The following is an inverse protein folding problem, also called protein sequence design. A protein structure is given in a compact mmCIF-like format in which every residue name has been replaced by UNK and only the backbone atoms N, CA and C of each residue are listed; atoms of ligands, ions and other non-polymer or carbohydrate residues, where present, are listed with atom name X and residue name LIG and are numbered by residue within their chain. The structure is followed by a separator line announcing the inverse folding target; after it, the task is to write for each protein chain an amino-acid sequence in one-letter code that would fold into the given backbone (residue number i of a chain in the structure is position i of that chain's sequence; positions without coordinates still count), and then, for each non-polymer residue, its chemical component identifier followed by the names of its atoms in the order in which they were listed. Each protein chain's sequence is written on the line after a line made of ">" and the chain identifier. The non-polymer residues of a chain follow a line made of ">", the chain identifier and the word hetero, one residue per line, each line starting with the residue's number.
data_IF_637304216487
#
_entry.id   IF_637304216487
#
_cell.length_a   1.000
_cell.length_b   1.000
_cell.length_c   1.000
_cell.angle_alpha   90.00
_cell.angle_beta   90.00
_cell.angle_gamma   90.00
#
_symmetry.space_group_name_H-M   'P 1'
#
loop_
_entity.id
_entity.type
_entity.pdbx_description
1 polymer ?
#
# COMPACT_ATOMS: atom_id res chain seq x y z
N UNK A 1 -1.97 45.76 7.07
CA UNK A 1 -2.96 44.63 6.85
C UNK A 1 -2.13 43.41 6.50
N UNK A 2 -2.60 42.85 6.85
CA UNK A 2 -1.96 41.19 7.92
C UNK A 2 -1.21 40.67 6.43
N UNK A 3 -0.04 40.64 6.72
CA UNK A 3 0.15 38.89 5.79
C UNK A 3 0.36 37.63 6.81
N UNK A 4 -0.94 37.17 7.22
CA UNK A 4 -0.62 35.95 7.63
C UNK A 4 0.46 35.10 7.74
N UNK A 5 0.90 34.95 8.48
CA UNK A 5 2.06 33.55 8.30
C UNK A 5 1.16 32.65 8.54
N UNK A 6 1.00 31.99 7.72
CA UNK A 6 0.35 30.45 7.40
C UNK A 6 1.31 29.85 7.56
N UNK A 7 1.97 29.02 8.68
CA UNK A 7 3.19 28.34 8.55
C UNK A 7 2.70 26.78 8.32
N UNK A 8 1.72 26.40 8.46
CA UNK A 8 0.53 25.29 7.25
C UNK A 8 0.48 25.87 6.19
N UNK A 9 1.36 25.80 4.85
CA UNK A 9 0.75 26.28 3.85
C UNK A 9 -0.15 24.72 3.15
N UNK A 10 -1.25 25.19 2.59
CA UNK A 10 -2.31 24.03 2.17
C UNK A 10 -2.10 22.54 2.31
N UNK A 11 -2.32 21.91 2.82
CA UNK A 11 -2.41 20.28 3.02
C UNK A 11 -1.98 19.61 1.69
N UNK A 12 -2.81 20.07 0.93
CA UNK A 12 -2.35 19.90 -0.34
C UNK A 12 -0.94 19.51 -1.20
N UNK A 13 -0.14 20.21 -0.26
CA UNK A 13 1.18 20.51 -0.96
C UNK A 13 2.25 19.37 0.01
N UNK A 14 1.62 18.79 1.06
CA UNK A 14 1.67 17.66 1.76
C UNK A 14 1.38 16.21 0.93
N UNK A 15 0.14 16.54 0.48
CA UNK A 15 -0.45 15.46 0.24
C UNK A 15 -0.58 15.22 -1.40
N UNK A 16 -0.12 16.34 -2.08
CA UNK A 16 -0.37 16.79 -3.79
C UNK A 16 0.13 16.14 -4.52
N UNK A 17 1.33 15.10 -4.37
CA UNK A 17 2.41 14.32 -5.01
C UNK A 17 1.74 13.00 -5.27
N UNK A 18 0.46 12.73 -5.28
CA UNK A 18 -0.06 11.29 -5.30
C UNK A 18 0.77 10.14 -6.15
N UNK A 19 1.60 10.55 -6.98
CA UNK A 19 2.66 9.97 -7.85
C UNK A 19 3.96 9.08 -6.65
N UNK A 20 3.65 9.49 -5.74
CA UNK A 20 5.22 9.14 -4.63
C UNK A 20 4.82 7.90 -3.41
N UNK A 21 3.60 7.66 -3.64
CA UNK A 21 3.19 6.85 -2.73
C UNK A 21 3.31 5.22 -3.00
N UNK A 22 3.72 4.22 -2.53
CA UNK A 22 3.68 2.92 -1.99
C UNK A 22 2.03 2.66 -2.76
N UNK A 23 1.55 1.88 -4.03
CA UNK A 23 0.57 1.40 -4.48
C UNK A 23 -0.54 0.54 -3.35
N UNK A 24 0.15 0.11 -2.53
CA UNK A 24 0.08 -1.00 -1.47
C UNK A 24 -0.84 0.34 -0.37
N UNK A 25 -0.35 1.18 0.21
CA UNK A 25 -0.77 2.25 0.76
C UNK A 25 -2.03 3.02 0.19
N UNK A 26 -1.78 3.02 -1.00
CA UNK A 26 -2.66 4.28 -1.96
C UNK A 26 -4.12 3.91 -2.17
N UNK A 27 -4.30 2.52 -2.22
CA UNK A 27 -5.69 1.54 -1.62
C UNK A 27 -6.07 2.04 -0.74
N UNK A 28 -5.78 1.83 0.44
CA UNK A 28 -6.17 1.98 1.87
C UNK A 28 -6.52 3.56 2.06
N UNK A 29 -5.25 4.37 1.69
CA UNK A 29 -5.11 5.85 1.93
C UNK A 29 -6.40 6.38 1.55
N UNK A 30 -6.72 5.68 -0.02
CA UNK A 30 -7.70 6.43 -1.05
C UNK A 30 -9.07 6.22 -0.23
N UNK A 31 -9.32 4.75 0.24
CA UNK A 31 -10.45 4.30 0.82
C UNK A 31 -11.12 5.38 2.64
N UNK A 32 -9.89 5.08 2.89
CA UNK A 32 -9.81 6.19 4.16
C UNK A 32 -10.15 7.30 4.06
N UNK A 33 -9.66 7.94 3.09
CA UNK A 33 -9.72 9.69 2.74
C UNK A 33 -10.89 9.82 2.13
N UNK A 34 -11.59 8.58 1.36
CA UNK A 34 -13.23 8.55 0.57
C UNK A 34 -14.05 8.21 2.00
N UNK A 35 -13.56 7.65 3.07
CA UNK A 35 -14.57 7.52 3.98
C UNK A 35 -14.61 8.83 4.50
N UNK A 36 -13.39 9.30 4.79
CA UNK A 36 -13.09 10.56 5.99
C UNK A 36 -14.07 11.57 4.99
N UNK A 37 -14.05 11.76 4.05
CA UNK A 37 -13.92 13.51 3.03
C UNK A 37 -15.41 12.85 1.99
N UNK A 38 -16.50 11.80 1.73
CA UNK A 38 -17.26 11.91 1.08
C UNK A 38 -17.94 12.19 1.93
N UNK A 39 -19.03 13.49 1.22
CA UNK A 39 -20.55 14.07 1.25
C UNK A 39 -21.37 13.60 1.29
N UNK A 40 -21.34 12.11 1.05
CA UNK A 40 -22.42 11.35 1.01
C UNK A 40 -23.27 10.22 2.22
N UNK A 41 -22.26 10.81 3.27
CA UNK A 41 -22.62 10.04 5.00
C UNK A 41 -22.29 11.31 5.97
N UNK A 42 -23.00 11.63 6.02
CA UNK A 42 -23.59 12.73 7.41
C UNK A 42 -23.36 12.48 8.56
N UNK A 43 -22.44 11.54 8.91
CA UNK A 43 -22.15 10.64 10.23
C UNK A 43 -20.76 11.48 10.41
N UNK A 44 -20.77 12.96 10.81
CA UNK A 44 -19.16 13.01 11.56
C UNK A 44 -19.29 12.77 12.58
N UNK A 45 -20.41 12.47 13.48
CA UNK A 45 -20.18 11.73 14.68
C UNK A 45 -19.41 10.16 14.38
N UNK A 46 -19.47 9.61 13.68
CA UNK A 46 -18.18 8.50 13.17
C UNK A 46 -17.12 8.86 13.27
N UNK A 47 -16.62 10.01 12.71
CA UNK A 47 -15.23 10.27 11.99
C UNK A 47 -14.94 11.18 13.74
N UNK A 48 -15.72 11.79 13.95
CA UNK A 48 -15.13 12.24 15.31
C UNK A 48 -14.42 11.19 16.51
N UNK A 49 -15.17 10.02 16.41
CA UNK A 49 -15.35 9.16 17.32
C UNK A 49 -14.02 8.58 17.01
N UNK A 50 -13.62 7.93 15.50
CA UNK A 50 -12.95 7.27 15.03
C UNK A 50 -11.35 8.25 15.38
N UNK A 51 -11.23 9.65 15.08
CA UNK A 51 -10.24 10.55 15.26
C UNK A 51 -10.25 10.14 17.09
N UNK A 52 -11.10 10.52 17.29
CA UNK A 52 -10.81 11.09 19.15
C UNK A 52 -10.31 9.28 19.95
N UNK A 53 -10.55 8.25 19.55
CA UNK A 53 -10.32 6.87 19.33
C UNK A 53 -8.71 6.83 18.87
N UNK A 54 -8.44 7.18 18.11
CA UNK A 54 -7.12 7.35 17.29
C UNK A 54 -6.13 8.37 18.33
N UNK A 55 -6.60 9.46 19.08
CA UNK A 55 -5.46 10.37 19.46
C UNK A 55 -5.63 9.20 20.86
N UNK A 56 -6.49 9.31 21.58
CA UNK A 56 -6.14 8.46 22.96
C UNK A 56 -5.67 6.79 22.61
N UNK A 57 -6.02 6.53 21.82
CA UNK A 57 -5.03 5.49 21.74
C UNK A 57 -3.40 6.24 21.59
N UNK A 58 -3.19 6.73 20.56
CA UNK A 58 -1.89 7.66 20.90
C UNK A 58 -1.34 7.93 21.98
N UNK A 59 -2.02 8.83 22.62
CA UNK A 59 -1.80 9.44 24.53
C UNK A 59 -1.65 8.38 25.06
N UNK A 60 -2.50 7.43 25.34
CA UNK A 60 -2.44 6.06 26.06
C UNK A 60 -1.04 5.47 25.61
N UNK A 61 -0.67 5.13 24.61
CA UNK A 61 0.53 4.90 24.06
C UNK A 61 1.61 6.03 24.27
N UNK A 62 1.45 6.71 23.94
CA UNK A 62 2.83 7.95 24.72
C UNK A 62 2.52 8.03 26.40
N UNK A 63 1.58 7.91 26.96
CA UNK A 63 1.95 8.06 28.32
C UNK A 63 2.34 6.06 28.88
N UNK A 64 2.25 5.75 28.16
CA UNK A 64 2.86 4.26 28.50
C UNK A 64 4.55 4.44 28.32
N UNK A 65 4.66 4.65 27.13
CA UNK A 65 6.15 5.14 26.71
C UNK A 65 6.33 5.87 28.28
N UNK A 66 5.99 6.87 28.47
CA UNK A 66 6.55 7.93 29.28
C UNK A 66 6.82 7.60 30.93
N UNK A 67 6.00 7.12 30.81
CA UNK A 67 5.65 5.90 32.35
C UNK A 67 6.80 4.68 32.41
N UNK A 68 7.11 4.33 31.15
CA UNK A 68 8.44 2.98 30.98
C UNK A 68 9.49 3.87 31.41
N UNK A 69 9.84 5.20 30.92
CA UNK A 69 11.24 6.04 30.19
C UNK A 69 11.35 6.69 31.33
N UNK A 70 10.61 7.03 32.48
CA UNK A 70 10.80 8.40 32.96
C UNK A 70 11.23 8.03 34.98
N UNK A 71 11.63 8.86 35.70
CA UNK A 71 11.73 7.98 37.08
C UNK A 71 10.76 7.12 37.39
N UNK A 72 11.09 6.05 37.59
CA UNK A 72 10.03 4.64 38.55
C UNK A 72 10.11 3.68 37.10
N UNK A 73 10.08 3.80 35.84
CA UNK A 73 9.45 3.11 35.11
C UNK A 73 10.17 2.04 35.05
N UNK A 74 10.44 1.23 34.33
CA UNK A 74 10.77 -0.10 34.10
C UNK A 74 12.46 -0.11 32.98
N UNK A 75 12.39 0.94 32.15
CA UNK A 75 13.30 1.17 31.61
C UNK A 75 14.43 2.54 32.09
N UNK A 76 13.72 3.31 33.46
CA UNK A 76 14.80 4.32 33.75
C UNK A 76 15.57 3.79 34.31
N UNK A 77 16.25 3.10 35.36
CA UNK A 77 16.87 2.55 36.21
C UNK A 77 17.03 0.79 35.73
N UNK A 78 17.41 0.32 34.54
CA UNK A 78 17.22 -1.15 34.74
C UNK A 78 18.23 -2.14 35.78
N UNK A 79 17.98 -3.41 36.22
CA UNK A 79 18.60 -4.06 37.03
C UNK A 79 19.99 -4.53 36.20
N UNK A 80 21.22 -4.46 36.98
CA UNK A 80 22.47 -4.50 36.82
C UNK A 80 22.48 -5.75 35.66
N UNK A 81 21.92 -7.05 35.73
CA UNK A 81 21.76 -8.26 34.76
C UNK A 81 21.16 -7.80 33.59
N UNK A 82 20.04 -6.67 33.97
CA UNK A 82 19.44 -6.31 32.54
C UNK A 82 20.29 -5.24 31.84
N UNK A 83 21.15 -4.88 32.36
CA UNK A 83 21.84 -3.67 31.98
C UNK A 83 23.19 -4.21 31.49
N UNK A 84 23.39 -5.84 31.97
CA UNK A 84 24.58 -6.45 30.98
C UNK A 84 24.20 -6.91 29.93
N UNK A 85 23.22 -7.68 30.21
CA UNK A 85 22.36 -7.92 28.31
C UNK A 85 22.15 -7.15 27.72
N UNK A 86 21.78 -5.58 27.78
CA UNK A 86 21.38 -4.45 27.02
C UNK A 86 22.99 -4.09 26.35
N UNK A 87 24.06 -4.44 27.30
CA UNK A 87 25.43 -4.16 26.50
C UNK A 87 26.03 -5.02 25.91
N UNK A 88 25.56 -6.41 25.76
CA UNK A 88 25.98 -7.83 24.92
C UNK A 88 25.04 -7.54 24.01
N UNK A 89 24.15 -6.80 24.08
CA UNK A 89 23.17 -6.51 22.70
C UNK A 89 23.64 -5.62 21.44
N UNK A 90 24.00 -6.42 20.66
CA UNK A 90 24.50 -5.39 18.77
C UNK A 90 23.49 -4.16 18.94
N UNK A 91 23.77 -2.98 19.11
CA UNK A 91 22.97 -2.21 18.80
C UNK A 91 21.88 -2.08 17.49
N UNK A 92 20.92 -2.89 17.39
CA UNK A 92 20.71 -3.53 16.00
C UNK A 92 20.09 -1.66 15.23
N UNK A 93 20.28 -1.09 15.37
CA UNK A 93 19.89 0.74 14.95
C UNK A 93 20.59 1.54 14.99
N UNK A 94 22.17 1.66 15.52
CA UNK A 94 23.23 2.24 15.39
C UNK A 94 23.25 3.06 14.03
N UNK A 95 23.23 2.49 12.50
CA UNK A 95 23.35 2.73 11.86
C UNK A 95 22.20 3.46 11.39
N UNK A 96 21.12 3.53 11.25
CA UNK A 96 19.38 3.92 11.32
C UNK A 96 19.57 5.01 12.18
N UNK A 97 20.13 5.39 13.27
CA UNK A 97 19.85 5.84 14.14
C UNK A 97 20.64 7.54 13.78
N UNK A 98 21.69 6.85 13.65
CA UNK A 98 23.17 7.73 13.18
C UNK A 98 23.01 8.26 12.15
N UNK A 99 22.51 7.66 10.93
CA UNK A 99 21.97 7.87 9.43
C UNK A 99 20.91 9.49 9.48
N UNK A 100 19.76 8.72 10.50
CA UNK A 100 18.44 9.59 10.86
C UNK A 100 19.25 11.02 11.08
N UNK A 101 20.21 10.77 12.44
CA UNK A 101 20.80 12.04 13.27
C UNK A 101 21.55 13.02 12.16
N UNK A 102 22.14 12.12 11.26
CA UNK A 102 23.18 13.24 10.67
C UNK A 102 22.14 13.79 9.27
N UNK A 103 20.91 13.04 8.99
CA UNK A 103 20.44 14.22 7.84
C UNK A 103 19.78 14.79 8.53
N UNK A 104 19.33 15.49 9.31
CA UNK A 104 18.84 16.00 10.94
C UNK A 104 19.65 17.23 10.96
N UNK A 105 20.71 16.80 11.45
CA UNK A 105 21.62 17.87 11.31
C UNK A 105 22.13 18.77 9.98
N UNK A 106 22.01 18.26 8.89
CA UNK A 106 22.41 17.97 7.89
C UNK A 106 21.20 19.45 7.14
N UNK A 107 19.83 19.23 7.70
CA UNK A 107 19.05 19.44 7.42
C UNK A 107 18.80 20.78 7.92
N UNK A 108 19.43 20.94 9.16
CA UNK A 108 19.46 22.24 10.23
C UNK A 108 20.50 23.48 9.82
N UNK A 109 21.83 22.83 9.28
CA UNK A 109 22.83 22.99 9.06
C UNK A 109 22.96 24.00 7.85
N UNK A 110 22.48 23.00 7.08
CA UNK A 110 22.32 23.07 5.58
C UNK A 110 21.23 23.31 4.67
N UNK A 111 19.87 24.21 5.29
CA UNK A 111 19.08 24.29 4.80
C UNK A 111 18.46 23.92 3.28
N UNK A 112 19.48 24.77 2.64
CA UNK A 112 19.43 24.88 1.10
C UNK A 112 19.93 23.70 0.17
N UNK A 113 20.51 22.75 1.20
CA UNK A 113 21.01 21.25 0.76
C UNK A 113 20.09 20.59 -0.03
N UNK A 114 20.25 20.42 -1.31
CA UNK A 114 19.17 19.20 -1.73
C UNK A 114 19.10 17.92 -0.92
N UNK A 115 18.27 17.07 -0.58
CA UNK A 115 18.70 15.73 -0.18
C UNK A 115 19.09 14.78 -0.88
N UNK A 116 20.02 15.24 -1.95
CA UNK A 116 20.46 13.96 -2.47
C UNK A 116 21.98 14.43 -2.26
N UNK A 117 22.62 15.89 -2.07
CA UNK A 117 24.09 16.31 -1.62
C UNK A 117 24.09 15.93 0.13
N UNK A 118 22.96 15.84 0.78
CA UNK A 118 23.02 15.35 2.14
C UNK A 118 23.03 13.76 2.31
N UNK A 119 22.49 12.86 1.51
CA UNK A 119 22.96 11.33 1.08
C UNK A 119 24.29 11.24 0.99
N UNK A 120 25.12 12.13 -0.51
CA UNK A 120 26.02 11.83 -0.36
C UNK A 120 27.29 12.34 0.45
N UNK A 121 27.20 13.21 1.27
CA UNK A 121 27.68 13.43 2.52
C UNK A 121 27.50 12.62 3.62
N UNK A 122 26.36 11.96 4.12
CA UNK A 122 26.42 10.80 4.75
C UNK A 122 27.43 9.94 4.32
N UNK A 123 27.20 9.64 3.07
CA UNK A 123 28.08 8.31 2.92
C UNK A 123 29.53 8.43 2.56
N UNK A 124 30.28 9.78 2.27
CA UNK A 124 31.82 10.04 2.52
C UNK A 124 32.37 10.16 3.70
N UNK A 125 31.09 10.65 5.04
CA UNK A 125 31.52 10.29 6.56
C UNK A 125 31.46 8.87 6.93
N UNK A 126 30.54 8.46 6.29
CA UNK A 126 30.17 7.27 6.87
C UNK A 126 31.76 5.82 6.17
N UNK A 127 31.69 6.11 5.10
CA UNK A 127 33.10 5.49 4.65
C UNK A 127 34.43 5.85 5.28
N UNK A 128 34.29 6.80 5.97
CA UNK A 128 35.60 7.77 6.69
C UNK A 128 36.28 8.07 5.04
N UNK A 129 35.69 8.45 3.88
CA UNK A 129 36.60 8.74 2.87
C UNK A 129 37.48 10.02 3.14
N UNK A 130 36.94 11.08 4.04
CA UNK A 130 37.71 12.13 4.50
C UNK A 130 38.96 11.91 5.49
N UNK A 131 38.77 10.73 6.80
CA UNK A 131 40.17 10.73 7.15
C UNK A 131 41.18 9.80 6.46
N UNK A 132 40.74 9.02 5.65
CA UNK A 132 41.44 8.16 4.45
C UNK A 132 42.03 8.93 3.30
N UNK A 133 41.40 10.21 2.93
CA UNK A 133 42.07 10.91 2.47
C UNK A 133 43.30 11.56 3.11
N UNK A 134 42.65 12.40 4.24
CA UNK A 134 43.83 13.42 4.80
C UNK A 134 44.68 12.32 5.94
N UNK A 135 45.32 10.66 5.59
CA UNK A 135 46.30 10.25 5.80
C UNK A 135 46.92 10.01 4.74
N UNK A 136 46.58 10.09 3.51
CA UNK A 136 47.50 10.19 1.94
C UNK A 136 48.51 11.10 2.20
N UNK A 137 50.09 11.13 2.10
CA UNK A 137 51.02 11.97 1.09
C UNK A 137 49.88 13.05 0.21
N UNK A 138 50.55 14.14 0.42
CA UNK A 138 50.10 15.48 -0.24
C UNK A 138 50.03 14.98 -1.44
N UNK A 139 50.53 15.04 -2.16
CA UNK A 139 51.44 14.20 -3.71
C UNK A 139 50.40 13.27 -4.06
N UNK A 140 49.75 12.47 -2.93
CA UNK A 140 49.22 11.33 -3.36
C UNK A 140 47.17 11.93 -3.26
N UNK A 141 47.02 13.05 -2.27
CA UNK A 141 45.62 13.35 -2.19
C UNK A 141 45.42 14.30 -3.62
N UNK A 142 46.72 15.11 -3.87
CA UNK A 142 46.39 15.50 -5.63
C UNK A 142 45.87 14.53 -6.72
N UNK A 143 46.54 13.76 -6.35
CA UNK A 143 46.31 12.70 -7.73
C UNK A 143 44.84 11.68 -7.83
N UNK A 144 44.26 11.43 -6.32
CA UNK A 144 42.65 10.95 -6.05
C UNK A 144 42.12 12.30 -6.29
N UNK A 145 41.95 13.16 -5.97
CA UNK A 145 41.04 14.80 -6.47
C UNK A 145 41.07 14.70 -7.68
N UNK A 146 42.13 15.04 -9.23
CA UNK A 146 42.25 15.33 -10.01
C UNK A 146 41.75 13.77 -10.82
N UNK A 147 41.97 12.55 -10.46
CA UNK A 147 41.54 11.01 -11.19
C UNK A 147 39.92 11.25 -10.39
N UNK A 148 39.29 12.00 -9.18
CA UNK A 148 37.78 12.29 -9.29
C UNK A 148 37.60 13.05 -9.97
N UNK A 149 37.59 13.99 -10.42
CA UNK A 149 37.72 14.96 -10.95
C UNK A 149 37.12 14.80 -13.27
N UNK A 150 38.52 13.62 -13.30
CA UNK A 150 38.19 13.21 -14.48
C UNK A 150 36.96 12.01 -14.73
N UNK A 151 37.06 11.03 -13.22
CA UNK A 151 35.39 10.51 -13.43
C UNK A 151 34.60 11.03 -13.19
N UNK A 152 34.31 12.60 -12.69
CA UNK A 152 32.70 12.95 -12.42
C UNK A 152 32.11 13.13 -13.86
N UNK A 153 32.41 13.11 -14.79
CA UNK A 153 32.04 13.68 -15.99
C UNK A 153 31.81 11.71 -16.65
N UNK A 154 31.92 11.01 -16.61
CA UNK A 154 31.50 9.71 -16.23
C UNK A 154 30.79 9.03 -15.68
N UNK A 155 31.10 9.30 -14.55
CA UNK A 155 29.40 8.89 -13.05
C UNK A 155 28.23 9.46 -13.34
N UNK A 156 28.56 10.85 -14.47
CA UNK A 156 27.21 11.56 -14.61
C UNK A 156 26.49 11.44 -15.56
N UNK A 157 27.41 10.84 -16.79
CA UNK A 157 26.63 10.30 -17.89
C UNK A 157 26.10 8.68 -17.66
N UNK A 158 26.88 8.11 -16.71
CA UNK A 158 26.42 6.44 -16.25
C UNK A 158 24.55 6.61 -15.76
N UNK A 159 25.17 7.74 -14.76
CA UNK A 159 23.99 7.90 -13.74
C UNK A 159 22.72 8.71 -14.84
N UNK A 160 22.74 9.18 -15.86
CA UNK A 160 21.94 9.58 -16.94
C UNK A 160 21.19 8.61 -17.52
N UNK A 161 22.11 7.66 -17.98
CA UNK A 161 21.97 6.50 -18.64
C UNK A 161 20.93 5.38 -17.29
N UNK A 162 21.55 5.17 -16.20
CA UNK A 162 20.63 4.27 -15.11
C UNK A 162 18.93 5.07 -14.74
N UNK A 163 18.95 6.79 -14.95
CA UNK A 163 17.64 7.42 -14.69
C UNK A 163 17.05 6.96 -16.13
N UNK A 164 17.27 6.95 -17.24
CA UNK A 164 16.40 6.71 -18.55
C UNK A 164 16.34 5.12 -18.51
N UNK A 165 17.05 4.40 -18.19
CA UNK A 165 16.60 2.91 -18.35
C UNK A 165 15.33 2.65 -16.84
N UNK A 166 15.75 3.24 -16.21
CA UNK A 166 14.46 3.05 -15.13
C UNK A 166 13.35 3.81 -14.87
N UNK A 167 13.44 5.11 -16.19
CA UNK A 167 12.47 5.30 -16.43
C UNK A 167 11.86 4.57 -17.41
N UNK A 168 12.23 4.01 -18.31
CA UNK A 168 11.77 3.01 -19.49
C UNK A 168 11.53 1.98 -18.97
N UNK A 169 11.78 1.14 -17.69
CA UNK A 169 11.38 -0.19 -17.05
C UNK A 169 9.83 0.41 -16.20
N UNK A 170 9.94 2.11 -16.01
CA UNK A 170 8.86 2.46 -15.07
C UNK A 170 7.82 2.34 -16.52
N UNK A 171 7.94 2.96 -17.29
CA UNK A 171 7.38 3.33 -18.36
C UNK A 171 6.41 2.31 -19.16
N UNK A 172 7.29 0.81 -19.16
CA UNK A 172 6.73 -0.42 -19.64
C UNK A 172 5.90 -1.20 -18.82
N UNK A 173 6.57 -0.84 -17.38
CA UNK A 173 5.76 -1.41 -16.94
C UNK A 173 4.09 -0.87 -16.52
N UNK A 174 3.95 0.19 -16.46
CA UNK A 174 2.83 1.10 -16.89
C UNK A 174 1.70 0.24 -17.82
N UNK A 175 2.79 0.53 -19.08
CA UNK A 175 2.14 0.41 -20.26
C UNK A 175 1.42 -1.82 -19.92
N UNK A 176 2.17 -2.36 -19.15
CA UNK A 176 1.47 -4.15 -19.21
C UNK A 176 0.43 -3.48 -18.11
N UNK A 177 0.70 -3.26 -17.08
CA UNK A 177 -0.48 -2.71 -15.97
C UNK A 177 -1.71 -2.30 -16.71
N UNK A 178 -1.72 -1.29 -17.42
CA UNK A 178 -2.81 -1.30 -18.70
C UNK A 178 -3.26 -2.04 -19.98
N UNK A 179 -2.59 -2.89 -20.26
CA UNK A 179 -3.10 -3.54 -21.12
C UNK A 179 -3.56 -5.00 -20.10
N UNK A 180 -2.66 -5.20 -19.12
CA UNK A 180 -4.12 -6.20 -18.43
C UNK A 180 -5.29 -5.84 -17.77
N UNK A 181 -5.17 -4.48 -17.18
CA UNK A 181 -6.53 -4.21 -16.63
C UNK A 181 -7.42 -3.66 -17.94
N UNK A 182 -6.98 -3.62 -18.89
CA UNK A 182 -8.25 -3.38 -20.22
C UNK A 182 -8.54 -4.69 -20.79
N UNK A 183 -7.82 -5.47 -20.31
CA UNK A 183 -8.14 -6.76 -21.09
C UNK A 183 -9.05 -7.67 -19.97
N UNK A 184 -9.03 -7.05 -18.73
CA UNK A 184 -9.67 -7.92 -17.75
C UNK A 184 -11.22 -6.81 -17.79
N UNK A 185 -11.32 -6.16 -18.11
CA UNK A 185 -12.24 -5.18 -18.55
C UNK A 185 -13.05 -5.71 -19.70
N UNK A 186 -12.47 -5.98 -20.70
CA UNK A 186 -12.48 -6.94 -21.89
C UNK A 186 -13.66 -7.56 -21.74
N UNK A 187 -13.06 -8.81 -20.92
CA UNK A 187 -13.21 -10.15 -20.77
C UNK A 187 -14.64 -10.31 -19.52
N UNK A 188 -14.51 -9.18 -19.05
CA UNK A 188 -15.57 -8.78 -18.02
C UNK A 188 -16.89 -8.38 -19.11
N UNK A 189 -16.59 -8.15 -20.24
CA UNK A 189 -17.65 -6.93 -21.09
C UNK A 189 -18.11 -8.22 -21.73
N UNK A 190 -17.10 -9.26 -22.39
CA UNK A 190 -17.72 -9.82 -23.18
C UNK A 190 -18.48 -11.56 -22.29
N UNK A 191 -17.99 -11.69 -21.09
CA UNK A 191 -19.05 -11.89 -20.22
C UNK A 191 -20.51 -11.60 -19.96
N UNK A 192 -20.45 -10.24 -19.78
CA UNK A 192 -21.73 -8.97 -19.34
C UNK A 192 -22.15 -9.36 -20.72
N UNK A 193 -22.08 -9.56 -22.09
CA UNK A 193 -22.21 -9.34 -23.36
C UNK A 193 -22.94 -11.07 -23.82
N UNK A 194 -22.23 -11.80 -23.23
CA UNK A 194 -22.98 -13.55 -23.39
C UNK A 194 -23.93 -13.22 -22.58
N UNK A 195 -24.01 -12.98 -20.89
CA UNK A 195 -25.35 -12.90 -19.95
C UNK A 195 -26.43 -12.02 -20.59
N UNK A 196 -26.13 -11.24 -21.46
CA UNK A 196 -27.07 -10.10 -21.98
C UNK A 196 -27.80 -11.22 -23.19
N UNK A 197 -27.18 -11.72 -23.87
CA UNK A 197 -27.63 -12.71 -25.20
C UNK A 197 -27.92 -13.92 -24.64
N UNK A 198 -27.73 -14.08 -23.29
CA UNK A 198 -28.60 -15.41 -22.11
C UNK A 198 -29.85 -15.02 -21.73
N UNK A 199 -30.56 -13.35 -21.97
CA UNK A 199 -31.72 -12.89 -21.70
C UNK A 199 -32.91 -14.16 -22.35
N UNK A 200 -33.03 -14.84 -20.85
CA UNK A 200 -34.06 -15.64 -20.86
C UNK A 200 -34.10 -16.29 -19.75
N UNK A 201 -35.64 -15.53 -18.69
CA UNK A 201 -35.60 -15.78 -17.73
C UNK A 201 -34.99 -15.45 -16.63
N UNK A 202 -35.79 -14.08 -15.66
CA UNK A 202 -35.26 -13.28 -14.77
C UNK A 202 -36.19 -13.57 -13.52
N UNK A 203 -37.35 -14.90 -13.79
CA UNK A 203 -37.77 -15.02 -12.26
C UNK A 203 -37.44 -16.38 -12.21
N UNK A 204 -37.58 -16.89 -11.13
CA UNK A 204 -37.39 -18.20 -10.89
C UNK A 204 -38.83 -19.30 -11.17
N UNK A 205 -39.94 -18.32 -10.95
CA UNK A 205 -41.41 -18.75 -11.48
C UNK A 205 -41.41 -19.24 -13.36
N UNK A 206 -39.94 -18.32 -14.09
CA UNK A 206 -40.60 -18.50 -15.51
C UNK A 206 -39.58 -19.39 -16.08
N UNK A 207 -38.64 -19.96 -15.13
CA UNK A 207 -37.95 -21.06 -15.29
C UNK A 207 -38.52 -22.52 -15.29
N UNK A 208 -39.40 -22.20 -13.73
CA UNK A 208 -40.16 -23.93 -13.77
C UNK A 208 -41.21 -23.74 -14.64
N UNK A 209 -41.87 -22.78 -15.56
CA UNK A 209 -42.65 -23.22 -16.34
C UNK A 209 -41.85 -23.25 -17.88
N UNK A 210 -41.11 -23.07 -17.87
CA UNK A 210 -40.40 -23.13 -18.95
C UNK A 210 -39.32 -24.42 -19.04
N UNK A 211 -39.31 -25.16 -17.89
CA UNK A 211 -38.88 -26.34 -17.59
C UNK A 211 -39.95 -27.21 -18.10
N UNK A 212 -40.86 -27.29 -17.01
CA UNK A 212 -42.49 -28.17 -17.67
C UNK A 212 -42.66 -27.86 -19.02
N UNK A 213 -42.46 -26.69 -20.01
CA UNK A 213 -42.56 -26.88 -21.57
C UNK A 213 -42.01 -27.63 -21.72
N UNK A 214 -40.17 -27.75 -21.61
CA UNK A 214 -39.67 -28.59 -22.45
C UNK A 214 -39.64 -30.03 -22.29
N UNK A 215 -40.23 -30.26 -20.62
CA UNK A 215 -40.86 -32.09 -20.29
C UNK A 215 -41.83 -32.09 -21.21
N UNK A 216 -42.75 -31.46 -21.54
CA UNK A 216 -44.01 -31.61 -22.29
C UNK A 216 -43.83 -31.73 -23.99
N UNK A 217 -42.81 -30.71 -24.16
CA UNK A 217 -43.11 -30.84 -26.25
C UNK A 217 -41.61 -31.62 -25.92
N UNK A 218 -41.72 -32.81 -26.99
CA UNK A 218 -40.78 -33.20 -28.15
C UNK A 218 -40.14 -32.42 -28.26
N UNK A 219 -39.11 -31.74 -28.37
CA UNK A 219 -38.09 -30.75 -29.01
C UNK A 219 -38.19 -31.27 -30.49
N UNK A 220 -38.68 -31.12 -31.17
CA UNK A 220 -38.27 -31.65 -32.79
C UNK A 220 -37.67 -30.64 -33.67
N UNK A 221 -37.66 -29.22 -33.58
CA UNK A 221 -37.40 -28.65 -34.22
C UNK A 221 -36.06 -27.75 -33.66
N UNK A 222 -34.78 -27.61 -34.78
CA UNK A 222 -34.05 -27.01 -34.59
C UNK A 222 -33.18 -25.74 -33.96
N UNK A 223 -34.49 -25.03 -34.02
CA UNK A 223 -34.46 -23.55 -33.36
C UNK A 223 -34.91 -23.38 -31.83
N UNK A 224 -35.88 -24.56 -31.27
CA UNK A 224 -36.19 -24.97 -30.15
C UNK A 224 -34.94 -25.76 -29.53
N UNK A 225 -34.30 -26.57 -29.87
CA UNK A 225 -33.08 -27.55 -29.29
C UNK A 225 -31.82 -26.24 -29.12
N UNK A 226 -31.75 -25.14 -29.72
CA UNK A 226 -30.67 -24.17 -29.66
C UNK A 226 -31.21 -23.46 -28.51
N UNK A 227 -32.52 -23.13 -28.13
CA UNK A 227 -33.12 -22.57 -27.08
C UNK A 227 -32.97 -23.49 -25.76
N UNK A 228 -33.53 -24.78 -25.94
CA UNK A 228 -33.22 -25.67 -24.87
C UNK A 228 -31.71 -25.84 -24.77
N UNK A 229 -30.61 -25.91 -25.53
CA UNK A 229 -28.92 -25.69 -25.03
C UNK A 229 -28.98 -24.64 -24.32
N UNK A 230 -28.82 -23.25 -24.58
CA UNK A 230 -28.89 -22.43 -23.83
C UNK A 230 -29.58 -22.37 -22.23
N UNK A 231 -30.89 -22.56 -22.21
CA UNK A 231 -31.44 -22.93 -20.79
C UNK A 231 -30.74 -23.81 -20.02
N UNK A 232 -30.25 -25.18 -20.50
CA UNK A 232 -29.65 -26.28 -19.88
C UNK A 232 -28.23 -25.44 -19.38
N UNK A 233 -27.56 -24.57 -20.23
CA UNK A 233 -26.53 -23.95 -19.99
C UNK A 233 -26.31 -22.88 -18.67
N UNK A 234 -27.89 -22.16 -18.46
CA UNK A 234 -28.14 -21.54 -17.57
C UNK A 234 -28.09 -21.83 -16.26
N UNK A 235 -28.85 -22.69 -16.14
CA UNK A 235 -29.21 -24.18 -15.07
C UNK A 235 -28.16 -24.29 -14.45
N UNK A 236 -27.02 -24.88 -15.37
CA UNK A 236 -25.84 -25.26 -14.55
C UNK A 236 -24.74 -23.81 -14.45
N UNK A 237 -24.98 -22.97 -14.70
CA UNK A 237 -24.54 -21.92 -13.99
C UNK A 237 -25.04 -21.36 -13.05
N UNK A 238 -26.44 -21.39 -12.61
CA UNK A 238 -27.03 -20.54 -11.18
C UNK A 238 -26.77 -21.77 -10.23
N UNK A 239 -26.99 -22.96 -10.60
CA UNK A 239 -26.88 -24.59 -9.20
C UNK A 239 -24.83 -24.07 -8.82
N UNK A 240 -24.11 -23.88 -10.09
CA UNK A 240 -22.64 -23.73 -9.44
C UNK A 240 -22.56 -22.88 -8.45
N UNK A 241 -23.25 -21.26 -8.56
CA UNK A 241 -23.68 -19.99 -7.87
C UNK A 241 -23.73 -20.78 -6.68
N UNK A 242 -25.43 -21.24 -7.00
CA UNK A 242 -25.74 -22.01 -5.47
C UNK A 242 -24.99 -22.78 -4.93
N UNK A 243 -24.49 -23.71 -4.95
CA UNK A 243 -23.31 -24.56 -4.72
C UNK A 243 -22.34 -23.72 -3.49
N UNK A 244 -21.88 -22.66 -4.67
CA UNK A 244 -20.59 -21.87 -3.80
C UNK A 244 -21.17 -20.80 -3.14
N UNK A 245 -22.65 -20.72 -2.88
CA UNK A 245 -22.82 -19.36 -2.10
C UNK A 245 -22.97 -20.36 -0.59
N UNK A 246 -23.66 -21.62 -0.72
CA UNK A 246 -23.85 -22.71 -0.19
C UNK A 246 -23.03 -23.04 0.94
N UNK A 247 -21.95 -23.32 0.46
CA UNK A 247 -20.67 -23.76 0.70
C UNK A 247 -19.69 -22.54 1.57
N UNK A 248 -20.03 -21.50 1.20
CA UNK A 248 -19.43 -20.18 1.95
C UNK A 248 -19.98 -19.71 2.95
N UNK A 249 -21.68 -20.45 2.92
CA UNK A 249 -22.23 -20.21 4.56
C UNK A 249 -22.58 -21.81 4.98
N UNK A 250 -21.20 -22.36 5.97
CA UNK A 250 -21.20 -23.13 6.56
C UNK A 250 -21.84 -22.73 7.89
N UNK A 251 -22.81 -22.83 8.65
CA UNK A 251 -23.26 -22.48 9.62
C UNK A 251 -22.55 -22.86 11.26
N UNK A 252 -22.42 -21.55 11.35
CA UNK A 252 -22.03 -21.59 13.26
C UNK A 252 -22.64 -22.73 13.80
N UNK A 253 -21.88 -23.19 14.59
CA UNK A 253 -22.95 -24.41 15.15
C UNK A 253 -23.31 -23.65 16.19
N UNK A 254 -25.01 -23.93 16.63
CA UNK A 254 -25.23 -23.84 17.58
C UNK A 254 -25.56 -24.20 19.01
N UNK A 255 -24.41 -24.32 19.68
CA UNK A 255 -24.16 -25.03 21.19
C UNK A 255 -25.17 -24.18 21.72
N UNK A 256 -26.08 -24.75 22.30
CA UNK A 256 -26.72 -24.18 23.86
C UNK A 256 -28.33 -24.95 23.55
N UNK A 257 -28.96 -25.44 24.26
CA UNK A 257 -29.13 -26.13 25.34
C UNK A 257 -30.83 -26.89 25.33
N UNK A 258 -30.45 -28.47 25.57
CA UNK A 258 -31.59 -29.18 25.75
C UNK A 258 -32.35 -28.37 27.37
N UNK A 259 -33.77 -28.38 27.20
CA UNK A 259 -34.75 -28.59 27.88
C UNK A 259 -35.93 -30.01 27.98
N UNK A 260 -35.92 -30.75 28.49
CA UNK A 260 -36.91 -31.98 28.80
C UNK A 260 -37.78 -31.80 29.41
N UNK A 261 -38.85 -31.92 29.58
CA UNK A 261 -39.76 -32.11 29.61
C UNK A 261 -39.88 -31.75 30.91
#
# INVERSE_FOLDING_TARGET
>A
MDKDYRVFSSESLLYGNDETFNHRIRFKSIMIYKCLFSDDTCDTTLLYSMIAAGACAMEKKLNTYAEAQLPGGIYWNPEPEIQEILRQLEPSNDICESILGHNDYLSTAVPNLCQKSRSNLIEVKKNNTIKWLDALPEQEQDKVLDLAMEHRVTVAKERKKEKEECSERRREQIRKDHNRKVALLRKAQDEKDKLSNLHLITTSQELYQFIEFIDKEDCLHKKKAKKCALLREQISIRNKYWIKTYTSFSPMQDNSVQWKR
#
